data_IF_389170230712
#
_entry.id   IF_389170230712
#
_cell.length_a   1.000
_cell.length_b   1.000
_cell.length_c   1.000
_cell.angle_alpha   90.00
_cell.angle_beta   90.00
_cell.angle_gamma   90.00
#
_symmetry.space_group_name_H-M   'P 1'
#
loop_
_entity.id
_entity.type
_entity.pdbx_description
1 polymer ?
#
# COMPACT_ATOMS: atom_id res chain seq x y z
N UNK A 1 13.96 -7.59 3.12
CA UNK A 1 14.11 -8.72 3.18
C UNK A 1 13.37 -8.89 4.59
N UNK A 2 11.68 -9.64 4.19
CA UNK A 2 11.23 -9.31 5.51
C UNK A 2 12.14 -10.49 7.11
N UNK A 3 12.38 -10.23 7.77
CA UNK A 3 12.49 -10.78 8.53
C UNK A 3 11.60 -10.71 10.23
N UNK A 4 11.14 -12.03 10.52
CA UNK A 4 9.97 -12.30 11.71
C UNK A 4 11.01 -13.23 12.75
N UNK A 5 10.80 -12.49 14.25
CA UNK A 5 11.53 -13.12 15.11
C UNK A 5 10.17 -13.77 16.15
N UNK A 6 10.33 -14.88 15.68
CA UNK A 6 9.13 -16.44 16.42
C UNK A 6 10.18 -15.85 18.03
N UNK A 7 9.64 -15.93 19.18
CA UNK A 7 9.61 -16.29 20.56
C UNK A 7 9.39 -17.44 21.05
N UNK A 8 10.20 -18.40 21.56
CA UNK A 8 9.43 -19.55 22.64
C UNK A 8 8.02 -19.81 22.98
N UNK A 9 7.45 -20.47 22.60
CA UNK A 9 6.39 -20.61 23.36
C UNK A 9 5.06 -19.90 21.91
N UNK A 10 5.38 -18.96 20.98
CA UNK A 10 4.33 -18.27 20.28
C UNK A 10 3.65 -19.18 19.38
N UNK A 11 2.25 -19.64 19.05
CA UNK A 11 2.01 -20.17 17.58
C UNK A 11 2.39 -19.42 16.71
N UNK A 12 2.76 -20.67 15.51
CA UNK A 12 2.50 -20.63 14.27
C UNK A 12 2.07 -19.37 13.35
N UNK A 13 1.03 -19.60 13.70
CA UNK A 13 -0.06 -18.79 13.56
C UNK A 13 -0.14 -17.47 13.51
N UNK A 14 0.05 -16.98 15.09
CA UNK A 14 0.74 -15.63 14.83
C UNK A 14 1.80 -14.99 13.98
N UNK A 15 2.77 -15.92 14.05
CA UNK A 15 3.93 -15.53 13.07
C UNK A 15 3.48 -15.42 11.29
N UNK A 16 2.80 -16.24 11.02
CA UNK A 16 2.38 -16.35 9.91
C UNK A 16 1.53 -14.90 9.65
N UNK A 17 0.34 -14.38 10.46
CA UNK A 17 -0.28 -13.20 10.36
C UNK A 17 -0.08 -12.03 10.75
N UNK A 18 1.47 -11.91 11.70
CA UNK A 18 2.56 -11.00 11.08
C UNK A 18 3.12 -10.97 9.93
N UNK A 19 3.67 -11.59 9.39
CA UNK A 19 4.45 -12.21 8.06
C UNK A 19 3.59 -11.04 7.05
N UNK A 20 2.03 -11.96 6.91
CA UNK A 20 1.18 -11.28 6.23
C UNK A 20 1.26 -9.78 6.16
N UNK A 21 1.00 -9.66 7.34
CA UNK A 21 0.83 -7.94 7.52
C UNK A 21 1.85 -7.29 7.18
N UNK A 22 2.74 -7.66 7.58
CA UNK A 22 4.21 -7.23 7.07
C UNK A 22 4.57 -7.06 5.72
N UNK A 23 4.56 -8.39 4.81
CA UNK A 23 4.24 -8.00 3.29
C UNK A 23 3.61 -7.24 2.74
N UNK A 24 2.56 -7.23 3.27
CA UNK A 24 1.34 -6.35 2.60
C UNK A 24 1.81 -4.63 3.00
N UNK A 25 2.11 -4.72 3.87
CA UNK A 25 3.02 -3.22 4.42
C UNK A 25 3.62 -2.98 3.94
N UNK A 26 4.92 -3.78 3.32
CA UNK A 26 6.45 -3.08 2.21
C UNK A 26 5.86 -3.35 0.91
N UNK A 27 4.88 -3.41 0.64
CA UNK A 27 3.55 -3.76 -0.83
C UNK A 27 4.94 -4.10 -1.87
N UNK A 28 5.41 -5.15 -1.92
CA UNK A 28 6.30 -5.34 -2.81
C UNK A 28 5.88 -5.64 -4.23
N UNK A 29 4.46 -6.53 -4.08
CA UNK A 29 4.04 -6.95 -5.20
C UNK A 29 3.50 -5.48 -6.11
N UNK A 30 2.88 -4.43 -5.50
CA UNK A 30 2.58 -3.58 -5.63
C UNK A 30 3.58 -2.53 -6.52
N UNK A 31 4.79 -2.83 -5.86
CA UNK A 31 6.09 -1.69 -6.85
C UNK A 31 6.43 -3.21 -8.09
N UNK A 32 6.76 -3.96 -7.63
CA UNK A 32 6.67 -4.90 -8.91
C UNK A 32 5.85 -4.74 -10.15
N UNK A 33 4.69 -4.30 -9.86
CA UNK A 33 3.84 -4.35 -10.64
C UNK A 33 3.63 -2.59 -11.12
N UNK A 34 4.17 -1.86 -10.56
CA UNK A 34 4.50 -0.41 -10.68
C UNK A 34 5.47 -0.14 -11.97
N UNK A 35 6.57 -1.33 -11.87
CA UNK A 35 7.74 -1.37 -12.29
C UNK A 35 8.17 -2.41 -13.69
N UNK A 36 7.09 -2.51 -13.97
CA UNK A 36 6.71 -3.75 -14.82
C UNK A 36 6.79 -2.83 -16.15
N UNK A 37 6.58 -1.99 -16.22
CA UNK A 37 6.28 -0.85 -17.58
C UNK A 37 6.73 0.63 -16.88
N UNK A 38 7.42 1.55 -17.75
CA UNK A 38 7.77 2.29 -18.09
C UNK A 38 6.71 3.41 -17.77
N UNK A 39 6.09 4.46 -16.93
CA UNK A 39 5.22 5.42 -17.08
C UNK A 39 5.78 6.93 -17.35
N UNK A 40 5.76 7.86 -18.06
CA UNK A 40 6.17 8.69 -18.15
C UNK A 40 6.34 9.67 -16.74
N UNK A 41 7.17 10.61 -16.43
CA UNK A 41 6.78 11.48 -15.31
C UNK A 41 5.72 12.49 -15.27
N UNK A 42 5.33 12.73 -16.71
CA UNK A 42 4.05 13.81 -16.48
C UNK A 42 2.75 13.10 -16.37
N UNK A 43 2.60 11.58 -16.80
CA UNK A 43 1.73 10.46 -16.64
C UNK A 43 1.71 10.59 -15.28
N UNK A 44 2.65 10.33 -14.28
CA UNK A 44 2.55 10.24 -13.12
C UNK A 44 1.82 11.35 -12.05
N UNK A 45 2.47 12.36 -12.62
CA UNK A 45 2.14 13.66 -12.09
C UNK A 45 0.46 14.06 -12.42
N UNK A 46 0.32 13.73 -13.63
CA UNK A 46 -0.88 13.54 -13.84
C UNK A 46 -2.14 12.76 -13.10
N UNK A 47 -1.74 11.43 -13.43
CA UNK A 47 -2.44 10.79 -12.07
C UNK A 47 -2.56 10.57 -10.46
N UNK A 48 -1.44 11.59 -10.20
CA UNK A 48 -1.50 12.13 -8.98
C UNK A 48 -2.58 13.79 -8.79
N UNK A 49 -2.26 13.97 -9.21
CA UNK A 49 -3.24 15.76 -9.29
C UNK A 49 -5.00 15.21 -9.06
N UNK A 50 -4.89 14.33 -10.34
CA UNK A 50 -6.15 13.61 -10.34
C UNK A 50 -7.04 13.17 -9.29
N UNK A 51 -5.98 12.29 -8.76
CA UNK A 51 -6.52 11.68 -7.83
C UNK A 51 -6.90 12.41 -6.19
N UNK A 52 -6.00 13.91 -6.68
CA UNK A 52 -6.25 14.18 -5.28
C UNK A 52 -7.38 15.48 -4.69
N UNK A 53 -7.60 15.85 -6.34
CA UNK A 53 -8.82 16.60 -6.84
C UNK A 53 -10.31 15.79 -6.47
N UNK A 54 -10.54 14.03 -6.89
CA UNK A 54 -11.42 13.32 -6.57
C UNK A 54 -11.44 13.49 -4.73
N UNK A 55 -9.91 12.92 -4.18
CA UNK A 55 -10.44 12.93 -2.88
C UNK A 55 -10.34 13.96 -1.96
N UNK A 56 -10.77 15.14 -2.33
CA UNK A 56 -11.03 16.71 -1.66
C UNK A 56 -12.11 16.62 -2.18
N UNK A 57 -12.82 16.76 -3.28
CA UNK A 57 -14.30 16.99 -3.57
C UNK A 57 -15.38 15.53 -2.52
N UNK A 58 -14.52 14.24 -3.22
CA UNK A 58 -15.10 13.52 -1.83
C UNK A 58 -15.33 13.85 -0.38
N UNK A 59 -14.46 14.44 -0.01
CA UNK A 59 -14.74 14.84 1.15
C UNK A 59 -15.11 15.98 1.94
N UNK A 60 -15.42 16.97 0.82
CA UNK A 60 -16.37 18.13 0.75
C UNK A 60 -17.81 17.76 0.75
N UNK A 61 -18.14 16.74 0.59
CA UNK A 61 -19.42 15.99 -0.32
C UNK A 61 -19.85 15.55 0.96
N UNK A 62 -18.91 14.55 2.05
CA UNK A 62 -18.43 13.97 3.35
C UNK A 62 -19.16 14.96 4.48
N UNK A 63 -18.80 16.34 4.34
CA UNK A 63 -18.54 17.14 5.27
C UNK A 63 -20.14 17.95 5.32
N UNK A 64 -20.40 17.95 3.76
CA UNK A 64 -21.67 18.88 3.37
C UNK A 64 -23.00 18.05 4.14
N UNK A 65 -22.80 16.59 3.86
CA UNK A 65 -23.95 15.56 4.70
C UNK A 65 -24.01 15.46 6.21
#
# INVERSE_FOLDING_TARGET
MIIIEIKEGESIDRALKRYKRKHRNVGIVKELRRRQQFTKPSVQRRTEVLKAQYLLQKQQEERED
#
